data_IF_398791836855
#
_entry.id   IF_398791836855
#
_cell.length_a   1.000
_cell.length_b   1.000
_cell.length_c   1.000
_cell.angle_alpha   90.00
_cell.angle_beta   90.00
_cell.angle_gamma   90.00
#
_symmetry.space_group_name_H-M   'P 1'
#
loop_
_entity.id
_entity.type
_entity.pdbx_description
1 polymer ?
#
# COMPACT_ATOMS: atom_id res chain seq x y z
N UNK A 1 4.13 -28.52 -27.51
CA UNK A 1 5.13 -27.55 -26.81
C UNK A 1 5.57 -28.54 -26.06
N UNK A 2 6.76 -28.46 -24.96
CA UNK A 2 7.02 -28.94 -24.24
C UNK A 2 7.51 -27.85 -22.73
N UNK A 3 6.21 -27.38 -22.18
CA UNK A 3 6.11 -26.59 -21.03
C UNK A 3 5.97 -27.15 -19.53
N UNK A 4 7.15 -26.77 -18.84
CA UNK A 4 7.61 -27.17 -17.38
C UNK A 4 6.01 -27.37 -16.69
N UNK A 5 5.44 -28.18 -15.98
CA UNK A 5 5.00 -28.47 -15.19
C UNK A 5 5.21 -27.88 -14.11
N UNK A 6 3.85 -27.00 -12.80
CA UNK A 6 4.21 -26.73 -11.59
C UNK A 6 4.34 -27.98 -10.87
N UNK A 7 5.48 -27.50 -9.74
CA UNK A 7 5.74 -28.16 -8.41
C UNK A 7 4.46 -28.82 -7.70
N UNK A 8 4.45 -29.92 -7.66
CA UNK A 8 2.90 -30.77 -7.06
C UNK A 8 2.28 -30.45 -4.99
N UNK A 9 3.98 -30.75 -4.70
CA UNK A 9 4.60 -30.97 -3.47
C UNK A 9 4.45 -29.95 -2.15
N UNK A 10 3.77 -29.01 -2.63
CA UNK A 10 3.54 -28.21 -0.70
C UNK A 10 2.18 -28.60 -0.22
N UNK A 11 2.41 -28.45 0.73
CA UNK A 11 1.09 -28.65 1.61
C UNK A 11 0.27 -27.03 1.98
N UNK A 12 -0.48 -27.12 0.97
CA UNK A 12 -1.03 -25.51 0.52
C UNK A 12 -2.72 -25.34 1.51
N UNK A 13 -2.92 -24.74 2.33
CA UNK A 13 -4.13 -24.32 2.42
C UNK A 13 -5.15 -23.99 1.44
N UNK A 14 -6.24 -23.77 1.70
CA UNK A 14 -7.51 -23.49 0.34
C UNK A 14 -7.22 -21.74 0.46
N UNK A 15 -6.96 -20.67 1.47
CA UNK A 15 -6.32 -19.72 1.15
C UNK A 15 -5.36 -19.41 0.20
N UNK A 16 -4.38 -19.77 0.52
CA UNK A 16 -2.70 -19.93 -0.21
C UNK A 16 -2.87 -20.49 -1.69
N UNK A 17 -3.97 -21.73 -2.08
CA UNK A 17 -4.30 -21.76 -3.22
C UNK A 17 -5.17 -20.80 -4.08
N UNK A 18 -6.36 -20.17 -3.06
CA UNK A 18 -6.94 -18.85 -3.85
C UNK A 18 -5.77 -17.84 -4.13
N UNK A 19 -5.25 -17.63 -3.34
CA UNK A 19 -4.36 -16.45 -3.72
C UNK A 19 -3.53 -16.72 -4.83
N UNK A 20 -2.72 -17.38 -5.24
CA UNK A 20 -1.51 -17.87 -6.19
C UNK A 20 -2.63 -18.39 -7.24
N UNK A 21 -3.98 -19.02 -7.42
CA UNK A 21 -4.87 -18.65 -8.50
C UNK A 21 -5.00 -17.40 -8.98
N UNK A 22 -5.54 -16.05 -7.82
CA UNK A 22 -5.74 -15.71 -8.38
C UNK A 22 -4.75 -14.09 -8.62
N UNK A 23 -3.42 -14.45 -8.78
CA UNK A 23 -2.69 -13.67 -9.00
C UNK A 23 -2.84 -13.72 -10.70
N UNK A 24 -3.21 -12.26 -11.14
CA UNK A 24 -3.01 -11.59 -12.35
C UNK A 24 -1.52 -11.61 -12.97
N UNK A 25 -1.45 -12.50 -14.24
CA UNK A 25 -0.34 -12.59 -14.87
C UNK A 25 1.00 -13.51 -14.65
N UNK A 26 0.19 -14.41 -13.77
CA UNK A 26 0.99 -15.64 -13.27
C UNK A 26 0.98 -16.44 -14.71
N UNK A 27 2.02 -17.90 -14.35
CA UNK A 27 2.18 -18.96 -15.68
C UNK A 27 2.36 -17.78 -16.56
N UNK A 28 2.62 -16.62 -17.25
CA UNK A 28 2.90 -16.20 -18.31
C UNK A 28 4.39 -16.38 -18.88
N UNK A 29 4.39 -16.56 -20.22
CA UNK A 29 5.42 -17.36 -20.78
C UNK A 29 5.97 -16.38 -21.69
N UNK A 30 7.21 -15.47 -21.60
CA UNK A 30 8.24 -14.41 -22.30
C UNK A 30 9.40 -15.30 -23.25
N UNK A 31 8.75 -14.72 -24.03
CA UNK A 31 10.16 -15.10 -25.49
C UNK A 31 11.23 -14.24 -25.42
N UNK A 32 11.81 -15.04 -25.10
CA UNK A 32 13.45 -14.35 -24.96
C UNK A 32 13.94 -14.93 -26.25
N UNK A 33 15.93 -14.35 -26.16
CA UNK A 33 16.77 -15.12 -27.14
C UNK A 33 17.05 -16.76 -27.12
N UNK A 34 16.73 -16.92 -25.73
CA UNK A 34 16.90 -17.93 -25.89
C UNK A 34 15.49 -19.30 -25.87
N UNK A 35 14.93 -18.66 -26.20
CA UNK A 35 13.33 -19.59 -26.14
C UNK A 35 12.55 -18.94 -25.29
N UNK A 36 11.45 -19.81 -25.49
CA UNK A 36 10.14 -19.93 -24.24
C UNK A 36 10.32 -20.13 -23.07
N UNK A 37 10.74 -18.89 -21.72
CA UNK A 37 10.54 -19.41 -20.56
C UNK A 37 9.21 -18.51 -19.45
N UNK A 38 9.15 -19.12 -18.65
CA UNK A 38 7.86 -18.93 -17.25
C UNK A 38 8.49 -17.85 -17.06
N UNK A 39 7.54 -16.69 -16.28
CA UNK A 39 7.72 -15.83 -15.52
C UNK A 39 8.18 -16.01 -14.35
N UNK A 40 9.22 -16.43 -13.41
CA UNK A 40 9.43 -16.09 -12.06
C UNK A 40 9.65 -14.66 -11.29
N UNK A 41 8.32 -14.28 -10.79
CA UNK A 41 7.99 -12.90 -10.66
C UNK A 41 8.82 -13.00 -8.79
N UNK A 42 9.97 -12.07 -8.68
CA UNK A 42 10.66 -12.26 -7.53
C UNK A 42 10.97 -11.20 -6.87
N UNK A 43 9.87 -9.55 -7.28
CA UNK A 43 9.77 -8.25 -6.97
C UNK A 43 8.80 -8.10 -5.96
N UNK A 44 8.26 -9.01 -5.67
CA UNK A 44 6.74 -9.02 -4.08
C UNK A 44 7.55 -8.01 -3.21
N UNK A 45 8.72 -7.42 -3.22
CA UNK A 45 9.12 -6.47 -2.11
C UNK A 45 9.39 -5.11 -2.25
N UNK A 46 9.09 -4.84 -3.65
CA UNK A 46 8.82 -3.86 -4.38
C UNK A 46 7.40 -3.40 -4.53
N UNK A 47 6.69 -4.45 -4.98
CA UNK A 47 5.72 -4.46 -5.40
C UNK A 47 4.62 -5.66 -5.39
N UNK A 48 3.62 -6.01 -5.11
CA UNK A 48 2.67 -7.30 -5.10
C UNK A 48 1.93 -6.99 -6.56
N UNK A 49 1.46 -8.06 -7.06
CA UNK A 49 1.23 -8.16 -8.31
C UNK A 49 -0.33 -8.18 -7.71
N UNK A 50 -1.66 -7.92 -8.57
CA UNK A 50 -2.79 -7.63 -8.44
C UNK A 50 -3.37 -9.05 -8.38
N UNK A 51 -4.26 -8.88 -7.39
CA UNK A 51 -5.40 -10.50 -7.13
C UNK A 51 -6.63 -10.01 -8.35
N UNK A 52 -7.33 -11.08 -8.64
CA UNK A 52 -8.35 -11.48 -9.67
C UNK A 52 -9.47 -10.82 -8.63
N UNK A 53 -9.66 -11.07 -6.92
CA UNK A 53 -10.96 -11.05 -6.21
C UNK A 53 -10.95 -9.56 -5.88
N UNK A 54 -9.41 -8.59 -5.67
CA UNK A 54 -9.62 -7.67 -5.72
C UNK A 54 -9.94 -6.94 -6.02
N UNK A 55 -9.57 -7.23 -7.65
CA UNK A 55 -10.57 -6.04 -9.02
C UNK A 55 -11.49 -6.25 -9.15
N UNK A 56 -12.21 -7.67 -9.16
CA UNK A 56 -13.38 -7.80 -9.33
C UNK A 56 -14.50 -6.98 -8.21
N UNK A 57 -13.60 -7.19 -6.97
CA UNK A 57 -14.84 -6.08 -5.84
C UNK A 57 -14.50 -4.88 -6.28
N UNK A 58 -13.13 -4.34 -6.63
CA UNK A 58 -13.41 -3.20 -7.16
C UNK A 58 -14.52 -2.53 -8.34
N UNK A 59 -14.30 -3.30 -9.06
CA UNK A 59 -14.93 -3.62 -10.34
C UNK A 59 -16.59 -3.37 -10.54
N UNK A 60 -16.63 -4.15 -9.40
CA UNK A 60 -18.34 -5.06 -9.15
C UNK A 60 -18.85 -3.71 -8.01
N UNK A 61 -18.14 -3.86 -6.91
CA UNK A 61 -18.64 -2.94 -5.96
C UNK A 61 -18.23 -1.68 -5.49
N UNK A 62 -17.08 -1.11 -5.81
CA UNK A 62 -17.14 0.59 -5.66
C UNK A 62 -17.09 1.51 -6.77
N UNK A 63 -16.23 0.59 -7.97
CA UNK A 63 -16.58 1.49 -8.98
C UNK A 63 -18.37 2.06 -9.64
N UNK A 64 -19.18 1.15 -9.18
CA UNK A 64 -20.48 1.47 -9.56
C UNK A 64 -21.33 2.16 -8.92
N UNK A 65 -20.40 2.55 -7.63
CA UNK A 65 -21.20 3.69 -6.55
C UNK A 65 -19.97 4.58 -6.24
N UNK A 66 -19.33 4.43 -6.93
CA UNK A 66 -18.44 5.66 -6.50
C UNK A 66 -18.88 7.06 -6.30
N UNK A 67 -18.82 8.14 -5.53
CA UNK A 67 -18.48 9.38 -5.51
C UNK A 67 -17.74 10.05 -4.82
N UNK A 68 -17.08 11.21 -4.90
CA UNK A 68 -16.19 12.18 -3.82
C UNK A 68 -16.99 11.85 -2.46
N UNK A 69 -16.37 11.83 -1.41
CA UNK A 69 -16.68 11.41 0.01
C UNK A 69 -16.90 13.22 0.39
N UNK A 70 -17.07 14.34 -0.36
CA UNK A 70 -17.54 15.25 0.05
C UNK A 70 -18.63 15.78 -0.22
N UNK A 71 -19.42 14.92 -0.77
CA UNK A 71 -21.18 14.91 -0.97
C UNK A 71 -22.09 14.28 -0.34
N UNK A 72 -22.06 14.24 0.87
CA UNK A 72 -23.02 13.13 1.79
C UNK A 72 -24.44 13.08 1.33
N UNK A 73 -24.83 13.96 0.90
CA UNK A 73 -26.71 14.17 0.55
C UNK A 73 -26.41 12.78 -0.34
N UNK A 74 -25.98 12.74 -1.21
CA UNK A 74 -26.22 11.35 -2.42
C UNK A 74 -25.63 10.00 -2.04
N UNK A 75 -26.85 8.92 -1.89
CA UNK A 75 -26.24 7.55 -1.94
C UNK A 75 -25.36 6.69 -2.29
N UNK A 76 -24.89 7.29 -3.31
CA UNK A 76 -23.07 7.01 -3.37
C UNK A 76 -22.25 7.85 -2.84
N UNK A 77 -22.91 9.12 -2.36
CA UNK A 77 -21.56 9.43 -1.50
C UNK A 77 -21.40 8.79 -0.17
N UNK A 78 -22.41 8.60 0.19
CA UNK A 78 -22.75 7.85 1.40
C UNK A 78 -21.46 6.56 1.76
N UNK A 79 -22.06 5.45 0.18
CA UNK A 79 -21.60 4.22 0.02
C UNK A 79 -20.18 4.46 0.24
N UNK A 80 -19.73 5.20 -0.66
CA UNK A 80 -18.22 5.68 -0.63
C UNK A 80 -17.53 5.62 1.00
N UNK A 81 -18.02 6.61 1.16
CA UNK A 81 -17.25 7.31 2.82
C UNK A 81 -17.50 5.85 3.65
N UNK A 82 -18.69 5.24 3.86
CA UNK A 82 -18.72 4.17 4.13
C UNK A 82 -17.52 2.91 4.16
N UNK A 83 -17.21 2.53 2.87
CA UNK A 83 -16.37 1.73 2.11
C UNK A 83 -14.69 2.10 3.08
N UNK A 84 -14.42 3.68 2.79
CA UNK A 84 -13.43 3.94 3.27
C UNK A 84 -13.26 4.09 5.14
N UNK A 85 -13.96 3.94 5.65
CA UNK A 85 -14.43 4.05 7.00
C UNK A 85 -14.22 2.19 7.69
N UNK A 86 -14.95 1.53 6.91
CA UNK A 86 -14.28 0.05 7.06
C UNK A 86 -13.27 -0.86 6.74
N UNK A 87 -12.48 0.16 5.55
CA UNK A 87 -11.08 -0.41 5.22
C UNK A 87 -10.08 0.47 6.11
N UNK A 88 -10.54 1.15 6.93
CA UNK A 88 -10.00 2.19 8.29
C UNK A 88 -9.86 0.83 9.49
N UNK A 89 -10.73 0.43 9.69
CA UNK A 89 -10.91 -0.02 11.21
C UNK A 89 -10.93 -1.54 10.71
N UNK A 90 -10.38 -2.06 9.52
CA UNK A 90 -9.85 -3.44 9.04
C UNK A 90 -8.16 -3.49 9.09
N UNK A 91 -8.01 -2.19 9.04
CA UNK A 91 -6.21 -1.97 8.96
C UNK A 91 -5.91 -1.89 10.47
N UNK A 92 -6.67 -1.12 11.17
CA UNK A 92 -6.62 -0.76 12.67
C UNK A 92 -6.55 -2.11 13.64
N UNK A 93 -7.51 -3.16 13.27
CA UNK A 93 -7.33 -4.43 14.06
C UNK A 93 -6.15 -5.15 12.96
N UNK A 94 -5.88 -4.87 11.83
CA UNK A 94 -5.02 -5.81 11.69
C UNK A 94 -3.59 -5.56 11.74
N UNK A 95 -3.63 -4.59 12.04
CA UNK A 95 -2.08 -3.84 13.30
C UNK A 95 -2.36 -4.08 14.74
N UNK A 96 -2.95 -4.83 15.30
CA UNK A 96 -3.79 -4.90 16.68
C UNK A 96 -3.97 -3.27 17.09
N UNK A 97 -4.47 -2.38 17.40
CA UNK A 97 -5.03 -1.03 17.11
C UNK A 97 -6.14 -0.90 18.31
N UNK A 98 -5.71 0.23 19.02
CA UNK A 98 -6.50 0.59 19.99
C UNK A 98 -7.27 1.52 20.20
N UNK A 99 -7.92 1.59 21.41
CA UNK A 99 -8.34 3.51 21.60
C UNK A 99 -7.14 4.51 21.25
N UNK A 100 -6.18 3.91 21.51
CA UNK A 100 -5.00 5.32 21.94
C UNK A 100 -4.57 5.07 20.07
N UNK A 101 -4.81 4.36 18.93
CA UNK A 101 -4.42 3.59 18.32
C UNK A 101 -4.91 4.75 16.69
N UNK A 102 -4.42 5.43 15.88
CA UNK A 102 -5.05 5.89 15.28
C UNK A 102 -4.58 5.57 13.42
N UNK A 103 -5.57 5.53 12.17
CA UNK A 103 -5.41 4.76 11.06
C UNK A 103 -5.38 6.44 9.89
N UNK A 104 -4.29 6.95 9.87
CA UNK A 104 -4.24 7.51 8.91
C UNK A 104 -3.73 7.38 7.53
N UNK A 105 -4.79 7.81 6.55
CA UNK A 105 -4.13 7.56 4.79
C UNK A 105 -3.44 8.46 4.86
N UNK A 106 -2.11 8.16 3.79
CA UNK A 106 -1.36 8.88 4.24
C UNK A 106 -0.73 9.07 2.14
N UNK A 107 -1.54 8.87 1.69
CA UNK A 107 -1.53 8.51 -0.05
C UNK A 107 -0.65 7.04 -0.45
N UNK A 108 0.51 7.61 -1.51
CA UNK A 108 1.13 6.57 -2.00
C UNK A 108 2.37 5.86 -1.06
N UNK A 109 2.63 4.99 -0.66
CA UNK A 109 3.57 4.20 -0.07
C UNK A 109 4.22 4.84 0.97
N UNK A 110 5.11 4.22 2.03
CA UNK A 110 5.39 4.76 2.86
C UNK A 110 6.18 5.82 3.27
N UNK A 111 6.86 5.97 1.97
CA UNK A 111 7.82 7.61 1.68
C UNK A 111 6.78 8.48 2.05
N UNK A 112 5.18 8.54 1.94
CA UNK A 112 4.52 9.51 2.18
C UNK A 112 3.96 9.48 3.31
N UNK A 113 3.85 8.11 3.98
CA UNK A 113 3.59 8.45 5.30
C UNK A 113 4.73 8.90 6.48
N UNK A 114 5.78 8.55 5.94
CA UNK A 114 6.78 9.09 6.60
C UNK A 114 7.09 10.83 6.30
N UNK A 115 6.71 11.08 5.62
CA UNK A 115 6.40 12.72 4.88
C UNK A 115 5.39 13.33 6.05
N UNK A 116 4.17 12.60 5.72
CA UNK A 116 3.13 13.23 6.71
C UNK A 116 3.26 12.99 8.19
N UNK A 117 4.24 12.22 8.40
CA UNK A 117 4.39 11.84 10.40
C UNK A 117 5.69 12.97 10.28
N UNK A 118 6.53 13.39 9.50
CA UNK A 118 7.27 14.44 9.36
C UNK A 118 6.82 15.78 9.85
N UNK A 119 5.84 16.12 8.57
CA UNK A 119 5.22 17.27 9.14
C UNK A 119 4.18 17.47 10.10
N UNK A 120 3.83 16.20 10.73
CA UNK A 120 2.17 16.34 11.60
C UNK A 120 3.25 16.71 13.31
N UNK A 121 4.80 16.18 13.08
CA UNK A 121 5.71 16.27 14.20
C UNK A 121 6.05 17.85 14.01
N UNK A 122 6.44 18.26 13.22
CA UNK A 122 7.07 19.39 13.26
C UNK A 122 8.54 19.37 12.76
N UNK A 123 9.32 18.35 12.65
CA UNK A 123 10.69 18.23 13.33
C UNK A 123 11.16 18.80 11.49
N UNK A 124 10.44 18.94 10.35
CA UNK A 124 11.18 19.52 9.19
C UNK A 124 11.44 21.11 9.30
N UNK A 125 12.75 21.43 8.94
CA UNK A 125 12.98 22.77 8.70
C UNK A 125 12.82 23.12 6.85
N UNK A 126 12.04 24.07 6.64
CA UNK A 126 12.82 23.96 5.27
C UNK A 126 13.84 24.74 4.76
N UNK A 127 14.40 23.62 4.21
CA UNK A 127 16.31 23.63 3.42
C UNK A 127 16.90 25.11 3.13
N UNK A 128 16.16 25.83 2.31
CA UNK A 128 16.42 26.46 1.48
C UNK A 128 16.16 28.08 2.81
N UNK A 129 15.36 27.81 3.52
CA UNK A 129 15.31 28.74 4.48
C UNK A 129 16.11 29.04 5.47
N UNK A 130 16.31 27.29 6.23
CA UNK A 130 17.48 26.92 6.95
C UNK A 130 19.04 27.47 6.74
N UNK A 131 19.10 27.38 5.41
CA UNK A 131 20.14 27.82 4.49
C UNK A 131 20.24 29.13 4.48
N UNK A 132 19.18 30.17 4.01
CA UNK A 132 19.06 31.54 4.05
C UNK A 132 19.57 32.26 5.43
N UNK A 133 18.54 31.78 6.61
CA UNK A 133 18.66 32.05 8.26
C UNK A 133 19.02 31.41 8.97
N UNK A 134 20.02 30.12 9.07
CA UNK A 134 20.12 29.75 10.10
C UNK A 134 19.63 29.59 10.83
N UNK A 135 18.05 28.99 10.91
CA UNK A 135 17.15 28.69 12.03
C UNK A 135 17.71 27.19 12.71
N UNK A 136 18.49 26.37 11.97
CA UNK A 136 18.88 24.88 12.86
C UNK A 136 19.79 25.48 13.88
N UNK A 137 20.48 26.69 13.87
CA UNK A 137 21.84 27.30 14.34
C UNK A 137 21.19 27.76 15.84
N UNK A 138 19.78 28.12 15.57
CA UNK A 138 19.31 28.85 17.20
C UNK A 138 18.30 27.90 17.64
N UNK A 139 18.61 26.31 17.33
CA UNK A 139 17.99 25.34 18.08
C UNK A 139 18.86 24.55 18.76
N UNK A 140 19.10 24.25 20.16
CA UNK A 140 19.98 23.88 21.26
C UNK A 140 20.08 22.56 20.09
N UNK A 141 21.28 21.52 19.92
CA UNK A 141 21.44 20.66 19.70
C UNK A 141 20.84 19.58 20.51
N UNK A 142 20.23 19.27 22.07
CA UNK A 142 19.76 18.61 22.70
C UNK A 142 18.00 18.59 22.33
N UNK A 143 17.43 20.18 21.92
CA UNK A 143 16.47 19.81 21.38
C UNK A 143 16.31 19.89 19.79
N UNK A 144 17.11 18.88 19.28
CA UNK A 144 16.88 18.73 17.86
C UNK A 144 16.51 17.38 17.83
N UNK A 145 15.78 16.74 16.83
CA UNK A 145 15.13 15.99 16.75
C UNK A 145 16.46 14.56 15.93
N UNK A 146 16.77 13.04 16.69
CA UNK A 146 17.32 12.32 16.60
C UNK A 146 16.53 11.36 15.34
N UNK A 147 17.48 11.28 14.32
CA UNK A 147 16.15 10.09 13.21
C UNK A 147 17.00 8.71 13.14
N UNK A 148 16.56 7.53 13.39
CA UNK A 148 17.52 6.12 12.83
C UNK A 148 16.66 6.29 11.65
N UNK A 149 17.48 5.61 10.90
CA UNK A 149 17.77 5.34 9.58
C UNK A 149 17.81 3.55 9.74
N UNK A 150 16.61 2.41 9.22
CA UNK A 150 17.32 0.90 8.92
C UNK A 150 16.92 0.67 7.86
#
# INVERSE_FOLDING_TARGET
MDIPIRCQHLPESTLLVRVRESVIGDDQVMWGPYGARRVTYADYTASGRALTFIEDFIREEVLPRYANTHTESSGTGLQTTRLREDAREIIRQAVNGDEDTCVIFCGSGTTSAIDRLIGVLNIRIPADLDKKYKLSDQIPPSERPVVFIG
#
